data_IF_403111901096
#
_entry.id   IF_403111901096
#
_cell.length_a   1.000
_cell.length_b   1.000
_cell.length_c   1.000
_cell.angle_alpha   90.00
_cell.angle_beta   90.00
_cell.angle_gamma   90.00
#
_symmetry.space_group_name_H-M   'P 1'
#
loop_
_entity.id
_entity.type
_entity.pdbx_description
1 polymer ?
#
# COMPACT_ATOMS: atom_id res chain seq x y z
N UNK A 1 77.34 43.13 19.87
CA UNK A 1 76.25 42.83 19.04
C UNK A 1 74.93 43.37 19.45
N UNK A 2 73.21 43.66 19.42
CA UNK A 2 72.39 43.87 19.25
C UNK A 2 71.68 42.29 19.78
N UNK A 3 70.73 43.26 20.51
CA UNK A 3 69.32 42.78 20.63
C UNK A 3 68.29 44.08 19.68
N UNK A 4 67.22 43.65 19.53
CA UNK A 4 66.01 42.51 20.45
C UNK A 4 64.60 41.83 19.04
N UNK A 5 63.51 41.47 19.56
CA UNK A 5 62.13 41.56 19.24
C UNK A 5 61.82 40.56 18.00
N UNK A 6 61.05 39.52 19.08
CA UNK A 6 59.79 39.85 18.79
C UNK A 6 58.77 39.38 17.91
N UNK A 7 58.15 38.40 17.09
CA UNK A 7 56.68 38.81 17.17
C UNK A 7 56.27 37.05 17.44
N UNK A 8 55.42 36.55 18.74
CA UNK A 8 54.53 35.74 18.52
C UNK A 8 53.22 35.77 17.55
N UNK A 9 52.70 34.83 16.99
CA UNK A 9 51.39 34.51 16.40
C UNK A 9 51.13 33.45 16.79
N UNK A 10 49.80 33.49 17.83
CA UNK A 10 49.12 32.70 18.72
C UNK A 10 47.69 32.50 17.39
N UNK A 11 47.34 31.53 17.35
CA UNK A 11 45.66 31.54 16.35
C UNK A 11 46.42 30.41 15.24
N UNK A 12 45.10 29.00 15.01
CA UNK A 12 44.21 28.80 15.55
C UNK A 12 44.03 27.27 15.47
N UNK A 13 43.00 26.19 16.65
CA UNK A 13 42.61 24.93 15.91
C UNK A 13 41.43 25.55 14.66
N UNK A 14 41.98 24.69 13.93
CA UNK A 14 41.08 24.64 12.46
C UNK A 14 40.73 23.26 12.08
N UNK A 15 40.18 22.56 12.71
CA UNK A 15 39.56 21.47 12.02
C UNK A 15 40.27 20.28 11.28
N UNK A 16 41.27 19.39 11.86
CA UNK A 16 41.18 18.27 11.39
C UNK A 16 39.22 17.06 12.18
N UNK A 17 39.01 18.26 11.53
CA UNK A 17 37.41 17.04 11.32
C UNK A 17 37.58 15.74 10.52
N UNK A 18 37.50 14.77 11.26
CA UNK A 18 37.67 13.68 10.21
C UNK A 18 36.63 14.24 8.90
N UNK A 19 36.82 14.21 7.78
CA UNK A 19 36.09 14.11 6.40
C UNK A 19 35.72 13.22 6.79
N UNK A 20 34.45 12.95 7.01
CA UNK A 20 33.91 11.50 7.32
C UNK A 20 33.65 10.75 5.66
N UNK A 21 34.52 9.91 5.37
CA UNK A 21 34.80 9.64 4.40
C UNK A 21 33.32 8.99 4.04
N UNK A 22 32.95 9.89 2.64
CA UNK A 22 30.82 9.10 2.48
C UNK A 22 31.90 7.56 1.86
N UNK A 23 32.07 6.62 2.66
CA UNK A 23 32.59 5.28 2.66
C UNK A 23 31.63 3.95 1.74
N UNK A 24 30.53 4.58 2.17
CA UNK A 24 28.98 4.03 1.75
C UNK A 24 28.66 3.69 0.30
N UNK A 25 28.61 4.77 -0.44
CA UNK A 25 27.27 4.92 -1.25
C UNK A 25 28.50 5.46 -2.58
N UNK A 26 27.76 4.85 -4.05
CA UNK A 26 28.42 4.71 -4.74
C UNK A 26 28.37 6.23 -5.53
N UNK A 27 29.39 6.61 -6.16
CA UNK A 27 29.31 7.49 -7.06
C UNK A 27 28.23 7.86 -7.99
N UNK A 28 27.60 6.79 -8.32
CA UNK A 28 26.26 7.10 -9.27
C UNK A 28 24.63 6.79 -8.42
N UNK A 29 25.35 6.79 -7.09
CA UNK A 29 23.92 6.87 -5.88
C UNK A 29 23.76 8.39 -5.88
N UNK A 30 25.25 8.52 -5.49
CA UNK A 30 25.38 10.03 -4.88
C UNK A 30 24.96 11.28 -6.09
N UNK A 31 25.29 10.98 -6.99
CA UNK A 31 24.77 11.90 -8.61
C UNK A 31 23.07 11.45 -8.40
N UNK A 32 22.65 10.61 -8.45
CA UNK A 32 21.21 10.54 -9.05
C UNK A 32 19.87 11.33 -7.45
N UNK A 33 20.96 11.22 -6.37
CA UNK A 33 20.26 11.60 -5.49
C UNK A 33 20.58 13.36 -5.25
N UNK A 34 21.53 14.17 -5.90
CA UNK A 34 21.99 15.16 -6.33
C UNK A 34 21.07 15.73 -7.24
N UNK A 35 21.06 14.77 -8.20
CA UNK A 35 20.17 15.39 -9.66
C UNK A 35 18.63 15.27 -8.90
N UNK A 36 18.25 14.55 -7.85
CA UNK A 36 16.70 14.60 -7.47
C UNK A 36 16.62 15.91 -6.73
N UNK A 37 17.96 16.40 -5.85
CA UNK A 37 18.03 17.34 -4.66
C UNK A 37 17.58 18.87 -5.40
N UNK A 38 17.90 18.78 -7.25
CA UNK A 38 17.71 20.11 -7.98
C UNK A 38 16.39 19.73 -8.51
N UNK A 39 15.85 18.72 -8.75
CA UNK A 39 15.02 18.52 -9.83
C UNK A 39 14.32 17.41 -8.91
N UNK A 40 13.15 17.37 -8.18
CA UNK A 40 12.74 16.25 -7.38
C UNK A 40 11.36 15.63 -8.39
N UNK A 41 11.17 15.76 -9.97
CA UNK A 41 10.58 15.49 -10.50
C UNK A 41 11.24 14.02 -11.70
N UNK A 42 12.64 13.93 -10.94
CA UNK A 42 13.24 13.07 -11.37
C UNK A 42 13.65 11.93 -11.44
N UNK A 43 12.69 11.45 -9.79
CA UNK A 43 12.35 10.04 -9.10
C UNK A 43 11.10 9.56 -9.68
N UNK A 44 12.16 8.40 -10.02
CA UNK A 44 10.93 6.81 -10.43
C UNK A 44 11.41 5.48 -10.44
N UNK A 45 10.82 4.51 -10.69
CA UNK A 45 10.33 3.57 -10.14
C UNK A 45 12.17 2.82 -9.81
N UNK A 46 13.41 3.15 -10.48
CA UNK A 46 14.41 2.86 -10.38
C UNK A 46 14.96 3.53 -9.87
N UNK A 47 14.99 4.73 -9.41
CA UNK A 47 15.60 5.41 -8.39
C UNK A 47 15.17 5.67 -6.76
N UNK A 48 13.79 5.25 -6.73
CA UNK A 48 13.03 5.93 -5.96
C UNK A 48 14.04 4.83 -4.77
N UNK A 49 14.62 4.15 -4.29
CA UNK A 49 14.82 3.55 -3.12
C UNK A 49 16.38 3.62 -2.87
N UNK A 50 17.26 4.06 -3.71
CA UNK A 50 18.61 5.07 -3.49
C UNK A 50 18.40 6.80 -2.83
N UNK A 51 17.14 7.06 -3.33
CA UNK A 51 16.99 8.54 -3.27
C UNK A 51 16.12 8.75 -2.24
N UNK A 52 15.27 7.84 -1.73
CA UNK A 52 14.46 7.51 -0.38
C UNK A 52 15.66 7.47 1.21
N UNK A 53 16.67 6.09 0.69
CA UNK A 53 17.71 5.71 1.94
C UNK A 53 18.48 7.16 1.90
N UNK A 54 19.41 8.02 0.84
CA UNK A 54 20.08 8.64 1.19
C UNK A 54 19.20 9.95 1.80
N UNK A 55 18.14 10.22 1.14
CA UNK A 55 17.45 11.65 1.75
C UNK A 55 16.73 11.47 3.60
N UNK A 56 16.70 9.81 4.37
CA UNK A 56 16.70 9.75 5.59
C UNK A 56 18.29 9.81 5.90
N UNK A 57 18.95 9.42 5.47
CA UNK A 57 20.70 9.13 5.90
C UNK A 57 21.11 10.70 6.17
N UNK A 58 21.01 11.71 4.73
CA UNK A 58 21.14 13.59 5.31
C UNK A 58 20.06 14.27 5.45
N UNK A 59 19.01 13.56 6.03
CA UNK A 59 17.76 14.46 6.76
C UNK A 59 17.06 15.62 5.66
N UNK A 60 17.25 15.14 4.51
CA UNK A 60 16.65 15.85 3.18
C UNK A 60 15.00 15.51 3.40
N UNK A 61 14.42 16.62 3.78
CA UNK A 61 12.86 15.76 4.25
C UNK A 61 12.16 16.42 2.85
N UNK A 62 12.31 17.41 2.33
CA UNK A 62 11.54 18.09 1.04
C UNK A 62 11.92 16.76 -0.25
N UNK A 63 13.04 16.03 -0.37
CA UNK A 63 12.92 14.52 -0.90
C UNK A 63 12.18 13.11 -0.41
N UNK A 64 12.27 13.39 0.80
CA UNK A 64 11.21 12.67 1.38
C UNK A 64 9.86 12.82 1.39
N UNK A 65 9.06 14.03 1.58
CA UNK A 65 7.89 14.03 1.10
C UNK A 65 7.63 13.85 -0.65
N UNK A 66 8.83 14.57 -1.20
CA UNK A 66 8.34 14.37 -2.84
C UNK A 66 8.50 12.57 -3.13
N UNK A 67 9.41 11.63 -2.43
CA UNK A 67 9.19 10.25 -2.62
C UNK A 67 7.50 9.72 -2.16
N UNK A 68 7.04 10.10 -1.38
CA UNK A 68 5.82 10.24 -0.61
C UNK A 68 4.80 10.43 -1.75
N UNK A 69 4.73 11.94 -2.15
CA UNK A 69 4.19 12.34 -3.54
C UNK A 69 4.00 11.79 -4.87
N UNK A 70 5.34 11.06 -5.33
CA UNK A 70 5.95 10.14 -6.17
C UNK A 70 4.83 8.81 -5.93
N UNK A 71 4.57 8.20 -5.11
CA UNK A 71 3.98 7.17 -4.99
C UNK A 71 2.71 7.75 -4.82
N UNK A 72 2.24 8.43 -4.67
CA UNK A 72 1.01 9.30 -4.09
C UNK A 72 0.22 9.20 -5.28
N UNK A 73 1.16 10.69 -6.03
CA UNK A 73 0.19 11.28 -6.84
C UNK A 73 0.79 10.95 -8.87
N UNK A 74 2.10 10.37 -8.67
CA UNK A 74 2.70 10.65 -9.77
C UNK A 74 3.12 9.02 -10.74
N UNK A 75 3.64 8.29 -9.70
CA UNK A 75 3.72 6.53 -10.19
C UNK A 75 2.48 6.12 -10.35
N UNK A 76 2.47 5.38 -11.18
CA UNK A 76 1.17 4.40 -12.06
C UNK A 76 1.28 3.02 -11.37
N UNK A 77 0.94 3.00 -10.40
CA UNK A 77 1.19 1.46 -9.70
C UNK A 77 0.79 0.63 -10.65
N UNK A 78 -0.56 1.02 -11.26
CA UNK A 78 -1.38 -0.33 -11.94
C UNK A 78 0.11 -0.31 -13.04
N UNK A 79 0.83 0.03 -13.94
CA UNK A 79 1.70 -0.58 -14.44
C UNK A 79 2.56 -1.08 -14.52
N UNK A 80 3.07 -0.75 -13.21
CA UNK A 80 3.53 -2.04 -12.51
C UNK A 80 4.27 -3.12 -12.34
N UNK A 81 4.56 -3.98 -12.14
CA UNK A 81 4.84 -5.52 -11.64
C UNK A 81 4.23 -5.79 -10.85
N UNK A 82 3.91 -6.83 -10.03
CA UNK A 82 3.68 -6.67 -8.32
C UNK A 82 5.02 -7.39 -7.48
N UNK A 83 6.00 -7.54 -8.21
CA UNK A 83 7.33 -7.54 -7.63
C UNK A 83 7.85 -6.24 -7.54
N UNK A 84 7.77 -5.42 -8.88
CA UNK A 84 8.49 -3.89 -8.37
C UNK A 84 7.20 -2.87 -7.07
N UNK A 85 6.24 -3.03 -7.08
CA UNK A 85 5.60 -2.53 -6.04
C UNK A 85 6.16 -3.10 -4.71
N UNK A 86 6.38 -4.21 -4.69
CA UNK A 86 6.79 -4.89 -3.33
C UNK A 86 8.13 -4.07 -3.16
N UNK A 87 8.48 -4.39 -3.88
CA UNK A 87 9.79 -3.17 -3.37
C UNK A 87 9.35 -1.69 -3.54
N UNK A 88 8.77 -1.01 -3.84
CA UNK A 88 8.36 -0.06 -3.10
C UNK A 88 7.99 -0.21 -1.95
N UNK A 89 6.99 -1.01 -1.55
CA UNK A 89 6.50 -1.02 -0.23
C UNK A 89 7.89 -2.04 0.76
N UNK A 90 8.85 -2.58 0.54
CA UNK A 90 9.60 -2.89 1.29
C UNK A 90 10.82 -1.76 2.15
N UNK A 91 10.87 -1.13 1.00
CA UNK A 91 11.54 0.51 0.90
C UNK A 91 11.13 1.36 1.96
N UNK A 92 9.35 1.50 1.30
CA UNK A 92 8.77 2.49 1.93
C UNK A 92 8.97 2.14 3.66
N UNK A 93 8.24 1.14 4.23
CA UNK A 93 8.45 0.53 5.42
C UNK A 93 9.48 0.40 6.11
N UNK A 94 10.71 0.40 5.40
CA UNK A 94 12.11 0.24 5.72
C UNK A 94 12.86 2.10 6.70
N UNK A 95 11.78 3.08 5.73
CA UNK A 95 12.19 4.31 6.07
C UNK A 95 10.97 4.65 6.38
N UNK A 96 9.86 4.16 6.92
CA UNK A 96 8.80 4.57 7.64
C UNK A 96 7.74 5.95 7.17
N UNK A 97 7.23 5.81 5.77
CA UNK A 97 6.84 6.28 5.00
C UNK A 97 5.23 6.80 5.68
N UNK A 98 5.04 7.59 5.09
CA UNK A 98 3.13 8.14 5.71
C UNK A 98 2.48 6.49 5.78
N UNK A 99 1.41 6.44 6.54
CA UNK A 99 0.60 5.42 6.54
C UNK A 99 -0.33 5.32 5.10
N UNK A 100 -0.68 6.66 4.36
CA UNK A 100 -1.49 6.37 2.87
C UNK A 100 -0.67 6.07 2.13
N UNK A 101 0.96 5.89 1.78
CA UNK A 101 1.54 5.43 0.75
C UNK A 101 1.51 4.13 1.30
N UNK A 102 1.63 3.93 2.35
CA UNK A 102 1.71 2.29 2.64
C UNK A 102 0.11 1.78 2.22
N UNK A 103 -0.68 2.07 2.73
CA UNK A 103 -2.21 1.62 2.44
C UNK A 103 -2.15 1.75 0.66
N UNK A 104 -1.49 2.56 -0.13
CA UNK A 104 -1.72 2.59 -1.51
C UNK A 104 -0.82 1.63 -2.21
N UNK A 105 0.17 1.55 -1.84
CA UNK A 105 0.92 0.12 -2.12
C UNK A 105 0.63 -1.10 -2.03
N UNK A 106 0.06 -1.22 -0.37
CA UNK A 106 -1.16 -2.58 -0.14
C UNK A 106 -2.12 -2.63 -0.96
N UNK A 107 -2.94 -1.71 -0.79
CA UNK A 107 -3.93 -2.07 -2.12
C UNK A 107 -3.59 -2.54 -3.25
N UNK A 108 -2.76 -1.88 -4.21
CA UNK A 108 -2.16 -2.62 -5.57
C UNK A 108 -1.53 -3.99 -5.26
N UNK A 109 -0.49 -4.44 -4.37
CA UNK A 109 -0.54 -5.59 -4.33
C UNK A 109 -1.41 -6.69 -4.56
N UNK A 110 -2.22 -6.50 -3.33
CA UNK A 110 -3.75 -6.69 -2.52
C UNK A 110 -4.65 -7.28 -3.99
N UNK A 111 -4.71 -6.33 -4.72
CA UNK A 111 -5.75 -6.86 -6.26
C UNK A 111 -5.03 -8.04 -6.58
N UNK A 112 -3.93 -8.22 -6.89
CA UNK A 112 -3.46 -9.15 -7.73
C UNK A 112 -4.27 -10.68 -7.15
N UNK A 113 -4.06 -11.76 -7.92
CA UNK A 113 -4.87 -12.79 -7.53
C UNK A 113 -4.40 -13.89 -6.39
N UNK A 114 -5.04 -14.63 -5.96
CA UNK A 114 -4.24 -15.69 -4.49
C UNK A 114 -3.44 -16.09 -5.46
N UNK A 115 -3.04 -16.70 -6.09
CA UNK A 115 -2.55 -17.92 -7.47
C UNK A 115 -0.67 -17.05 -7.03
N UNK A 116 -1.55 -15.23 -7.77
CA UNK A 116 0.30 -14.75 -7.49
C UNK A 116 0.51 -13.90 -6.73
N UNK A 117 -0.21 -13.48 -5.46
CA UNK A 117 0.33 -13.21 -4.11
C UNK A 117 0.86 -14.31 -3.69
N UNK A 118 1.08 -15.57 -3.64
CA UNK A 118 1.59 -16.98 -3.24
C UNK A 118 3.28 -16.97 -3.78
N UNK A 119 3.19 -16.16 -5.36
CA UNK A 119 4.53 -16.47 -6.23
C UNK A 119 5.47 -15.56 -5.50
N UNK A 120 4.94 -14.32 -5.24
CA UNK A 120 5.52 -13.05 -4.51
C UNK A 120 6.53 -13.36 -3.69
N UNK A 121 6.25 -14.42 -2.40
CA UNK A 121 6.88 -15.36 -1.67
C UNK A 121 6.93 -13.94 -0.22
N UNK A 122 5.95 -13.05 0.07
CA UNK A 122 5.65 -11.70 0.62
C UNK A 122 6.34 -12.34 2.14
N UNK A 123 5.94 -13.30 2.77
CA UNK A 123 6.29 -13.76 3.93
C UNK A 123 7.79 -13.76 3.62
N UNK A 124 8.72 -14.08 3.56
CA UNK A 124 10.25 -13.85 3.43
C UNK A 124 10.70 -12.47 2.77
N UNK A 125 9.95 -11.44 2.42
CA UNK A 125 10.11 -9.88 2.08
C UNK A 125 9.56 -9.22 2.70
N UNK A 126 8.63 -9.08 3.78
CA UNK A 126 7.90 -8.21 4.68
C UNK A 126 7.82 -8.94 5.70
N UNK A 127 7.85 -7.75 6.81
CA UNK A 127 7.31 -7.93 8.53
C UNK A 127 5.89 -8.79 8.36
N UNK A 128 5.76 -9.73 9.36
CA UNK A 128 4.34 -10.61 9.60
C UNK A 128 3.02 -9.79 9.34
N UNK A 129 3.27 -8.50 10.04
CA UNK A 129 2.15 -7.48 10.28
C UNK A 129 1.80 -7.37 8.82
N UNK A 130 2.75 -6.66 7.85
CA UNK A 130 2.26 -6.49 6.54
C UNK A 130 1.96 -7.16 5.75
N UNK A 131 2.15 -8.33 5.80
CA UNK A 131 1.98 -9.83 4.76
C UNK A 131 0.70 -9.86 5.06
N UNK A 132 0.04 -9.93 6.60
CA UNK A 132 -0.62 -9.96 7.07
C UNK A 132 -2.01 -9.22 6.83
N UNK A 133 -1.57 -8.03 6.54
CA UNK A 133 -2.53 -6.75 6.02
C UNK A 133 -2.84 -7.20 4.61
N UNK A 134 -1.71 -7.23 3.33
CA UNK A 134 -2.31 -7.59 2.26
C UNK A 134 -3.08 -9.05 1.91
N UNK A 135 -2.91 -10.08 2.46
CA UNK A 135 -3.42 -11.09 2.30
C UNK A 135 -5.27 -10.63 3.23
N UNK A 136 -5.20 -10.29 4.18
CA UNK A 136 -6.80 -9.57 4.84
C UNK A 136 -7.17 -8.55 3.33
N UNK A 137 -6.55 -7.46 3.48
CA UNK A 137 -7.11 -6.72 2.36
C UNK A 137 -7.65 -7.77 0.67
N UNK A 138 -6.59 -8.79 0.43
CA UNK A 138 -6.89 -9.34 -1.07
C UNK A 138 -8.12 -9.86 -0.56
N UNK A 139 -8.82 -10.22 0.39
CA UNK A 139 -9.79 -11.25 1.05
C UNK A 139 -10.92 -10.12 0.87
N UNK A 140 -10.93 -9.43 1.83
CA UNK A 140 -11.70 -8.11 1.91
C UNK A 140 -12.01 -7.61 0.28
N UNK A 141 -10.93 -7.30 -0.24
CA UNK A 141 -11.54 -6.81 -2.07
C UNK A 141 -12.19 -7.94 -2.40
N UNK A 142 -11.84 -9.20 -2.42
CA UNK A 142 -12.71 -10.63 -2.77
C UNK A 142 -14.53 -10.69 -2.36
N UNK A 143 -14.71 -10.57 -1.53
CA UNK A 143 -15.60 -9.87 -0.53
C UNK A 143 -16.18 -9.16 -1.39
N UNK A 144 -15.54 -7.78 -0.79
CA UNK A 144 -16.47 -6.84 -1.64
C UNK A 144 -17.03 -6.60 -3.21
N UNK A 145 -16.10 -7.33 -4.21
CA UNK A 145 -16.38 -8.07 -5.28
C UNK A 145 -17.62 -8.74 -5.37
N UNK A 146 -17.65 -9.56 -4.42
CA UNK A 146 -18.48 -10.85 -4.58
C UNK A 146 -20.12 -10.20 -4.30
N UNK A 147 -20.07 -9.33 -2.86
CA UNK A 147 -21.30 -8.70 -2.55
C UNK A 147 -21.54 -7.36 -3.63
N UNK A 148 -21.07 -6.76 -4.54
CA UNK A 148 -21.14 -5.48 -5.30
C UNK A 148 -21.80 -6.78 -6.79
N UNK A 149 -22.05 -7.63 -6.79
CA UNK A 149 -22.56 -8.58 -7.84
C UNK A 149 -24.24 -8.46 -7.51
N UNK A 150 -24.12 -8.45 -6.26
CA UNK A 150 -25.51 -9.04 -5.61
C UNK A 150 -26.87 -7.98 -5.96
N UNK A 151 -26.70 -7.21 -6.53
CA UNK A 151 -27.62 -6.34 -6.72
C UNK A 151 -28.24 -5.55 -5.41
N UNK A 152 -27.40 -5.39 -4.53
CA UNK A 152 -27.89 -4.40 -3.36
C UNK A 152 -28.10 -5.35 -2.35
N UNK A 153 -28.44 -6.94 -2.55
CA UNK A 153 -28.63 -7.65 -1.54
C UNK A 153 -27.33 -8.14 -0.83
N UNK A 154 -27.50 -8.36 0.69
CA UNK A 154 -26.40 -9.08 1.41
C UNK A 154 -26.39 -10.59 1.85
N UNK A 155 -26.08 -11.52 0.36
CA UNK A 155 -26.67 -12.91 0.99
C UNK A 155 -25.38 -13.69 1.68
N UNK A 156 -25.84 -14.45 2.38
CA UNK A 156 -25.11 -15.11 3.31
C UNK A 156 -23.87 -16.16 2.34
N UNK A 157 -22.34 -15.60 2.71
CA UNK A 157 -21.93 -16.33 2.13
C UNK A 157 -21.12 -17.48 2.95
N UNK A 158 -20.40 -18.32 1.87
CA UNK A 158 -19.44 -19.54 2.49
C UNK A 158 -18.60 -19.33 1.39
N UNK A 159 -17.26 -19.47 2.16
CA UNK A 159 -16.13 -19.19 1.26
C UNK A 159 -16.29 -18.41 0.30
N UNK A 160 -16.75 -16.92 0.74
CA UNK A 160 -16.59 -15.99 -0.24
C UNK A 160 -17.24 -16.50 -1.59
N UNK A 161 -18.46 -17.23 -1.51
CA UNK A 161 -19.34 -17.75 -2.68
C UNK A 161 -20.64 -17.45 -1.76
N UNK A 162 -21.78 -16.91 -2.33
CA UNK A 162 -23.19 -16.93 -2.18
C UNK A 162 -23.85 -18.44 -1.82
N UNK A 163 -24.50 -18.52 -0.61
CA UNK A 163 -25.05 -19.57 -0.49
C UNK A 163 -26.43 -20.05 -0.34
N UNK A 164 -26.60 -21.06 -1.04
CA UNK A 164 -27.53 -21.46 -1.37
C UNK A 164 -28.15 -22.61 -1.42
N UNK A 165 -29.29 -22.67 -0.48
CA UNK A 165 -30.54 -23.81 0.06
C UNK A 165 -31.51 -23.48 -0.37
N UNK A 166 -31.93 -24.98 -0.61
CA UNK A 166 -33.42 -25.87 -0.99
C UNK A 166 -34.82 -24.78 0.28
N UNK A 167 -34.98 -23.87 -0.61
CA UNK A 167 -36.41 -23.20 0.17
C UNK A 167 -37.15 -22.20 -0.57
N UNK A 168 -38.30 -22.30 -0.59
CA UNK A 168 -39.50 -21.41 -1.02
C UNK A 168 -38.90 -19.55 -1.44
N UNK A 169 -38.80 -19.34 -2.49
CA UNK A 169 -38.43 -18.33 -3.37
C UNK A 169 -39.21 -17.18 -3.27
N UNK A 170 -39.47 -15.95 -2.57
CA UNK A 170 -40.16 -15.23 -2.54
C UNK A 170 -41.22 -14.94 -3.53
N UNK A 171 -40.17 -14.35 -4.65
CA UNK A 171 -41.14 -14.21 -5.61
C UNK A 171 -41.85 -15.08 -6.66
N UNK A 172 -41.14 -16.27 -7.05
CA UNK A 172 -42.10 -17.33 -7.49
C UNK A 172 -42.90 -18.53 -6.66
N UNK A 173 -42.73 -18.09 -5.13
CA UNK A 173 -43.31 -19.48 -4.17
C UNK A 173 -42.94 -20.42 -4.69
N UNK A 174 -42.06 -21.06 -5.40
CA UNK A 174 -41.37 -22.38 -5.60
C UNK A 174 -40.08 -22.32 -4.89
N UNK A 175 -40.24 -24.05 -4.31
CA UNK A 175 -39.29 -24.08 -3.63
C UNK A 175 -38.15 -24.89 -4.57
N UNK A 176 -36.80 -23.95 -4.50
CA UNK A 176 -35.63 -24.11 -5.48
C UNK A 176 -34.46 -23.56 -4.24
N UNK A 177 -33.45 -23.71 -5.13
CA UNK A 177 -31.87 -23.06 -4.71
C UNK A 177 -32.24 -21.51 -4.58
N UNK A 178 -32.34 -21.19 -3.53
CA UNK A 178 -32.34 -19.57 -3.07
C UNK A 178 -32.02 -19.40 -1.97
N UNK A 179 -31.26 -18.35 -2.13
CA UNK A 179 -30.54 -17.36 -1.48
C UNK A 179 -30.76 -16.17 -0.53
N UNK A 180 -30.67 -16.80 1.32
CA UNK A 180 -31.33 -15.29 2.37
C UNK A 180 -30.77 -14.32 2.09
N UNK A 181 -31.23 -13.20 1.95
CA UNK A 181 -30.85 -11.54 2.35
C UNK A 181 -31.14 -11.48 3.39
N UNK A 182 -29.95 -10.58 4.18
CA UNK A 182 -29.89 -10.04 5.55
C UNK A 182 -30.02 -8.60 5.92
N UNK A 183 -30.60 -7.83 4.60
CA UNK A 183 -30.77 -6.80 4.52
C UNK A 183 -32.49 -6.91 4.65
N UNK A 184 -33.09 -7.42 3.37
CA UNK A 184 -34.63 -7.58 2.90
C UNK A 184 -35.26 -8.34 3.93
N UNK A 185 -34.48 -9.82 4.40
CA UNK A 185 -34.84 -10.85 5.18
C UNK A 185 -36.08 -11.47 4.53
N UNK A 186 -35.80 -11.92 2.90
CA UNK A 186 -36.36 -12.52 2.51
C UNK A 186 -35.16 -13.75 1.23
N UNK A 187 -35.73 -14.70 0.99
CA UNK A 187 -35.29 -15.71 0.08
C UNK A 187 -35.54 -15.59 -1.07
N UNK A 188 -34.45 -15.45 -2.49
CA UNK A 188 -34.55 -15.67 -3.79
C UNK A 188 -33.94 -16.54 -4.47
N UNK A 189 -34.51 -17.24 -5.55
CA UNK A 189 -33.43 -18.06 -6.49
C UNK A 189 -32.72 -16.66 -7.24
N UNK A 190 -31.64 -17.25 -8.01
CA UNK A 190 -30.73 -16.67 -8.84
C UNK A 190 -31.28 -15.94 -10.07
N UNK A 191 -32.37 -16.26 -10.40
CA UNK A 191 -33.14 -15.49 -11.49
C UNK A 191 -33.71 -14.08 -10.77
N UNK A 192 -34.14 -13.95 -9.80
CA UNK A 192 -35.04 -13.21 -9.28
C UNK A 192 -34.23 -12.38 -8.48
N UNK A 193 -33.18 -12.24 -8.06
CA UNK A 193 -32.43 -11.63 -7.31
C UNK A 193 -31.52 -10.80 -8.46
N UNK A 194 -31.34 -11.45 -9.33
CA UNK A 194 -30.26 -10.47 -10.47
C UNK A 194 -31.52 -9.50 -11.21
N UNK A 195 -32.34 -9.87 -11.26
CA UNK A 195 -33.38 -8.68 -11.67
C UNK A 195 -33.80 -7.87 -10.84
N UNK A 196 -33.97 -8.06 -10.08
CA UNK A 196 -34.85 -7.23 -8.88
C UNK A 196 -34.06 -6.97 -7.57
N UNK A 197 -33.32 -5.14 -7.86
CA UNK A 197 -32.46 -4.49 -6.89
C UNK A 197 -33.24 -4.97 -5.21
N UNK A 198 -32.51 -5.09 -4.42
CA UNK A 198 -32.81 -4.97 -2.80
C UNK A 198 -33.52 -3.91 -2.63
N UNK A 199 -34.27 -4.16 -2.02
CA UNK A 199 -34.93 -3.02 -1.45
C UNK A 199 -34.72 -2.00 -0.22
N UNK A 200 -33.91 -2.76 0.57
CA UNK A 200 -32.96 -2.34 1.65
C UNK A 200 -31.51 -2.10 1.28
N UNK A 201 -30.73 -0.67 1.74
CA UNK A 201 -29.75 -0.31 1.99
C UNK A 201 -28.55 -0.64 2.06
N UNK A 202 -28.93 -2.22 3.08
CA UNK A 202 -28.18 -2.72 4.29
C UNK A 202 -26.59 -3.20 2.98
N UNK A 203 -26.85 -3.86 1.87
CA UNK A 203 -26.20 -4.30 1.05
C UNK A 203 -25.02 -3.30 0.90
N UNK A 204 -25.51 -2.06 0.48
CA UNK A 204 -24.83 -0.83 0.36
C UNK A 204 -24.34 0.11 1.41
N UNK A 205 -24.69 -0.16 2.41
CA UNK A 205 -23.74 0.22 3.75
C UNK A 205 -22.65 -0.46 3.57
N UNK A 206 -22.64 -2.04 3.77
CA UNK A 206 -21.81 -2.91 3.70
C UNK A 206 -20.66 -2.76 2.73
N UNK A 207 -20.78 -2.15 1.77
CA UNK A 207 -19.63 -1.93 0.58
C UNK A 207 -19.21 -1.07 0.76
N UNK A 208 -19.96 0.18 1.93
CA UNK A 208 -19.26 1.44 2.01
C UNK A 208 -18.34 1.25 2.89
N UNK A 209 -18.87 0.41 4.44
CA UNK A 209 -18.21 0.17 5.54
C UNK A 209 -16.85 -0.53 5.07
N UNK A 210 -16.80 -1.49 3.67
CA UNK A 210 -15.45 -2.33 3.93
C UNK A 210 -14.73 -1.54 3.00
N UNK A 211 -15.09 -0.46 1.80
CA UNK A 211 -14.15 -0.02 1.09
C UNK A 211 -13.43 1.21 1.98
N UNK A 212 -14.31 1.61 3.41
CA UNK A 212 -13.26 2.38 4.22
C UNK A 212 -12.31 1.66 4.91
N UNK A 213 -12.49 0.62 4.82
CA UNK A 213 -11.36 -0.39 6.15
C UNK A 213 -11.07 -1.51 5.11
N UNK A 214 -10.85 -1.32 4.00
CA UNK A 214 -9.98 -2.49 3.17
C UNK A 214 -8.90 -2.76 3.68
N UNK A 215 -7.74 -1.42 4.13
CA UNK A 215 -6.39 -2.22 4.48
C UNK A 215 -6.30 -1.72 5.91
N UNK A 216 -6.35 -2.65 6.82
CA UNK A 216 -5.81 -2.84 7.93
C UNK A 216 -4.63 -2.73 8.28
N UNK A 217 -4.48 -1.71 9.15
CA UNK A 217 -2.72 -1.60 8.94
C UNK A 217 -2.12 -0.62 10.74
N UNK A 218 -2.12 -1.64 11.69
CA UNK A 218 -1.60 -2.07 12.32
C UNK A 218 0.09 -1.43 12.77
N UNK A 219 0.29 0.06 13.01
CA UNK A 219 1.54 0.39 13.90
C UNK A 219 1.97 -0.07 15.48
N UNK A 220 2.85 -0.88 15.49
CA UNK A 220 3.41 -0.65 17.13
C UNK A 220 4.59 0.78 16.52
#
# INVERSE_FOLDING_TARGET
MVCPASNSSSTSDSDDQPLREIVDESSGDIATFLNCCSDADLIDENNFATVLRLSRKYQVNSLIEACEEFISNRCNLDALKADQVVTLLVVSNEYHLRREVMIKLINRIASETKNDLVRLKLSRLLPPQLHGSIVTTNLNMTQLKEIESMNGHLFKMNRSVTLYRRMACEMCKKITDSAYCEGCKKAFCKDHWTRNKCVSNYGQNMIDELRQNLVELEYE
#
